data_IF_384824809722
#
_entry.id   IF_384824809722
#
_cell.length_a   1.000
_cell.length_b   1.000
_cell.length_c   1.000
_cell.angle_alpha   90.00
_cell.angle_beta   90.00
_cell.angle_gamma   90.00
#
_symmetry.space_group_name_H-M   'P 1'
#
loop_
_entity.id
_entity.type
_entity.pdbx_description
1 polymer ?
#
# COMPACT_ATOMS: atom_id res chain seq x y z
N UNK A 1 31.81 20.62 1.20
CA UNK A 1 30.65 20.83 1.62
C UNK A 1 29.82 20.31 1.83
N UNK A 2 28.79 19.64 2.57
CA UNK A 2 27.97 18.72 2.91
C UNK A 2 26.49 19.08 2.57
N UNK A 3 25.89 18.27 1.57
CA UNK A 3 24.46 18.90 1.32
C UNK A 3 23.97 18.05 2.25
N UNK A 4 22.83 18.98 2.15
CA UNK A 4 21.49 18.83 2.94
C UNK A 4 20.92 17.70 3.10
N UNK A 5 20.15 16.42 3.84
CA UNK A 5 19.63 15.34 4.04
C UNK A 5 18.45 15.72 2.84
N UNK A 6 18.28 14.70 1.99
CA UNK A 6 17.25 14.86 1.75
C UNK A 6 16.48 14.03 1.12
N UNK A 7 14.63 12.76 1.19
CA UNK A 7 14.62 12.22 0.35
C UNK A 7 14.59 11.99 -1.00
N UNK A 8 15.26 10.45 -1.17
CA UNK A 8 15.26 10.68 -2.25
C UNK A 8 14.64 9.46 -3.59
N UNK A 9 13.53 8.88 -2.56
CA UNK A 9 12.31 7.76 -3.36
C UNK A 9 11.86 7.41 -1.37
N UNK A 10 10.48 7.10 -1.84
CA UNK A 10 9.79 6.41 -1.02
C UNK A 10 8.99 4.95 -1.55
N UNK A 11 8.53 4.17 -0.94
CA UNK A 11 8.00 3.12 -1.71
C UNK A 11 7.14 2.29 -0.23
N UNK A 12 5.59 2.91 -0.69
CA UNK A 12 4.59 3.26 -1.87
C UNK A 12 5.66 4.75 -1.92
N UNK A 13 5.39 4.85 -3.19
CA UNK A 13 5.57 6.06 -3.98
C UNK A 13 4.67 7.53 -3.98
N UNK A 14 4.88 8.13 -3.56
CA UNK A 14 4.10 9.49 -3.32
C UNK A 14 2.87 9.54 -4.75
N UNK A 15 1.66 9.71 -4.03
CA UNK A 15 0.57 9.72 -4.78
C UNK A 15 0.02 8.21 -5.56
N UNK A 16 0.84 7.12 -4.87
CA UNK A 16 0.85 5.41 -5.03
C UNK A 16 -0.57 5.41 -4.82
N UNK A 17 -1.48 4.59 -5.43
CA UNK A 17 -2.80 4.02 -5.07
C UNK A 17 -2.79 2.31 -5.01
N UNK A 18 -3.87 1.61 -4.69
CA UNK A 18 -3.69 0.48 -5.25
C UNK A 18 -2.38 -0.68 -4.05
N UNK A 19 -2.19 0.42 -3.09
CA UNK A 19 -1.25 -0.44 -2.22
C UNK A 19 -2.00 -1.30 -1.15
N UNK A 20 -1.23 -2.63 -1.02
CA UNK A 20 -2.00 -3.30 0.07
C UNK A 20 -2.11 -2.99 1.23
N UNK A 21 -3.10 -3.22 2.15
CA UNK A 21 -3.06 -3.02 3.73
C UNK A 21 -2.19 -3.56 4.26
N UNK A 22 -1.74 -3.03 5.58
CA UNK A 22 -0.71 -3.65 6.39
C UNK A 22 0.61 -3.55 5.52
N UNK A 23 0.84 -2.69 4.55
CA UNK A 23 2.19 -2.79 4.07
C UNK A 23 3.31 -1.97 4.54
N UNK A 24 4.34 -2.23 4.52
CA UNK A 24 5.95 -1.68 4.70
C UNK A 24 5.98 -0.05 3.84
N UNK A 25 6.31 1.16 4.38
CA UNK A 25 6.77 1.42 3.96
C UNK A 25 8.13 1.76 4.31
N UNK A 26 8.78 2.44 2.62
CA UNK A 26 10.15 2.43 2.81
C UNK A 26 10.70 3.90 2.23
N UNK A 27 12.00 4.50 2.96
CA UNK A 27 11.84 5.76 2.93
C UNK A 27 13.51 5.95 2.31
N UNK A 28 13.79 6.41 1.43
CA UNK A 28 15.45 6.30 1.05
C UNK A 28 15.74 7.84 0.89
N UNK A 29 17.24 8.29 1.50
CA UNK A 29 17.12 9.45 1.47
C UNK A 29 18.28 9.20 0.57
N UNK A 30 18.93 10.97 -0.21
CA UNK A 30 20.08 10.95 -1.26
C UNK A 30 21.60 10.51 -0.76
N UNK A 31 21.62 10.32 0.97
CA UNK A 31 23.30 9.96 1.88
C UNK A 31 22.50 9.10 1.96
N UNK A 32 23.65 8.52 3.56
CA UNK A 32 23.68 7.66 4.60
C UNK A 32 22.33 8.69 5.62
N UNK A 33 22.08 8.08 6.13
CA UNK A 33 21.12 8.58 7.80
C UNK A 33 21.58 8.59 8.91
N UNK A 34 21.51 9.11 10.02
CA UNK A 34 21.40 8.63 11.14
C UNK A 34 20.66 8.15 11.69
N UNK A 35 21.12 7.02 11.61
CA UNK A 35 19.58 6.19 12.25
C UNK A 35 18.82 6.66 13.65
N UNK A 36 19.95 6.90 14.85
CA UNK A 36 19.45 7.16 15.99
C UNK A 36 18.71 7.81 15.63
N UNK A 37 18.08 9.15 14.58
CA UNK A 37 17.44 10.63 15.00
C UNK A 37 16.12 9.91 13.73
N UNK A 38 16.28 8.62 13.04
CA UNK A 38 14.86 8.17 12.38
C UNK A 38 14.71 7.39 13.70
N UNK A 39 13.26 8.05 14.11
CA UNK A 39 11.93 6.85 14.84
C UNK A 39 10.51 7.57 14.55
N UNK A 40 9.45 7.20 15.12
CA UNK A 40 8.19 7.41 14.68
C UNK A 40 7.91 8.65 15.26
N UNK A 41 8.63 9.70 16.18
CA UNK A 41 8.58 11.00 16.60
C UNK A 41 9.23 11.53 15.15
N UNK A 42 9.72 11.28 14.74
CA UNK A 42 10.76 11.98 13.41
C UNK A 42 10.11 11.92 11.93
N UNK A 43 9.70 10.41 11.81
CA UNK A 43 8.90 10.27 10.58
C UNK A 43 7.94 9.70 11.66
N UNK A 44 6.61 10.34 11.41
CA UNK A 44 5.31 9.71 11.58
C UNK A 44 4.11 9.35 10.39
N UNK A 45 3.47 8.85 10.90
CA UNK A 45 2.11 8.38 10.21
C UNK A 45 0.91 8.67 10.38
N UNK A 46 -0.09 8.87 9.16
CA UNK A 46 -1.86 9.19 9.73
C UNK A 46 -2.33 7.58 10.32
N UNK A 47 -1.04 6.63 9.84
CA UNK A 47 -1.85 4.70 10.10
C UNK A 47 -2.04 4.81 11.22
N UNK A 48 -2.99 4.04 12.14
CA UNK A 48 -3.35 3.98 13.40
C UNK A 48 -1.77 2.81 13.98
N UNK A 49 -1.26 1.85 13.29
CA UNK A 49 -0.34 1.43 13.50
C UNK A 49 1.19 2.01 13.10
N UNK A 50 2.03 2.41 13.58
CA UNK A 50 3.34 2.22 12.54
C UNK A 50 4.64 2.34 13.79
N UNK A 51 5.38 1.58 13.03
CA UNK A 51 6.65 1.03 14.01
C UNK A 51 7.48 1.04 12.92
N UNK A 52 9.13 1.42 13.33
CA UNK A 52 10.13 1.32 12.61
C UNK A 52 10.40 -0.48 12.75
N UNK A 53 10.89 -0.76 11.32
CA UNK A 53 11.46 -1.96 11.27
C UNK A 53 12.63 -2.61 11.70
N UNK A 54 12.99 -1.43 10.13
CA UNK A 54 14.51 -1.19 9.93
C UNK A 54 15.19 0.36 9.47
N UNK A 55 16.86 0.38 10.18
CA UNK A 55 17.47 1.46 9.73
C UNK A 55 18.51 1.02 9.05
N UNK A 56 19.01 1.81 7.77
CA UNK A 56 20.45 1.06 7.65
C UNK A 56 20.96 1.88 6.33
N UNK A 57 21.95 2.24 6.66
CA UNK A 57 22.84 3.39 5.10
C UNK A 57 21.82 4.88 4.91
N UNK A 58 21.03 4.83 4.02
CA UNK A 58 20.63 5.58 3.58
C UNK A 58 18.87 5.20 3.52
N UNK A 59 18.61 4.25 4.24
CA UNK A 59 17.39 3.94 4.17
C UNK A 59 16.79 3.46 5.61
N UNK A 60 15.29 3.47 5.54
CA UNK A 60 14.72 2.92 5.90
C UNK A 60 13.15 2.03 6.18
N UNK A 61 12.73 1.56 6.91
CA UNK A 61 11.40 0.83 6.36
C UNK A 61 10.67 1.13 7.69
N UNK A 62 9.39 1.31 7.93
CA UNK A 62 8.53 1.22 8.43
C UNK A 62 7.38 0.46 8.41
N UNK A 63 6.34 -0.08 9.22
CA UNK A 63 5.42 -0.52 9.19
C UNK A 63 4.29 -0.06 9.67
N UNK A 64 3.51 -0.03 8.35
CA UNK A 64 1.99 0.57 9.26
C UNK A 64 0.54 -0.52 9.26
N UNK A 65 0.22 -0.42 10.14
CA UNK A 65 -1.24 -1.02 9.77
C UNK A 65 -2.59 -0.59 10.41
N UNK A 66 -3.28 -1.31 10.34
CA UNK A 66 -5.04 -0.90 10.55
C UNK A 66 -5.26 0.21 9.58
N UNK A 67 -4.87 0.44 8.65
CA UNK A 67 -5.61 1.09 7.08
C UNK A 67 -6.90 0.42 6.87
N UNK A 68 -8.03 1.61 6.46
CA UNK A 68 -9.29 1.19 5.82
C UNK A 68 -8.74 0.89 4.00
N UNK A 69 -9.82 0.25 3.60
CA UNK A 69 -9.98 0.33 2.03
C UNK A 69 -9.81 0.88 1.80
N UNK A 70 -9.25 2.02 0.63
CA UNK A 70 -9.55 3.43 0.30
C UNK A 70 -9.35 4.58 0.56
N UNK A 71 -8.39 4.50 1.88
CA UNK A 71 -7.91 5.50 3.03
C UNK A 71 -6.54 5.43 2.22
N UNK A 72 -6.73 7.03 2.64
CA UNK A 72 -5.33 7.63 2.00
C UNK A 72 -4.53 7.98 3.41
N UNK A 73 -3.29 7.58 3.43
CA UNK A 73 -2.16 7.52 4.22
C UNK A 73 -1.02 8.72 3.99
N UNK A 74 -1.27 9.27 4.94
CA UNK A 74 -0.03 10.54 4.60
C UNK A 74 0.90 10.28 5.90
N UNK A 75 2.31 10.08 5.46
CA UNK A 75 3.38 10.31 6.02
C UNK A 75 4.70 11.43 5.88
N UNK A 76 4.94 11.93 7.33
CA UNK A 76 5.55 13.22 7.23
C UNK A 76 7.40 12.88 7.72
N UNK A 77 8.08 13.28 7.11
CA UNK A 77 9.62 13.08 7.81
C UNK A 77 9.82 14.84 8.28
N UNK A 78 10.25 14.50 9.36
CA UNK A 78 10.38 16.00 10.10
C UNK A 78 11.86 16.67 9.58
N UNK A 79 12.29 17.70 9.99
CA UNK A 79 13.56 18.41 9.90
C UNK A 79 14.20 17.95 10.78
N UNK A 80 13.97 17.27 11.74
CA UNK A 80 14.86 16.33 13.19
C UNK A 80 16.20 15.44 12.80
N UNK A 81 15.39 15.04 11.77
CA UNK A 81 16.39 13.58 10.84
C UNK A 81 17.54 14.02 10.50
N UNK A 82 18.70 13.47 10.51
CA UNK A 82 20.07 14.16 10.13
C UNK A 82 20.70 12.85 9.43
N UNK A 83 21.78 13.42 8.57
CA UNK A 83 22.55 12.58 7.70
C UNK A 83 23.40 11.82 8.85
N UNK A 84 24.24 10.68 8.37
CA UNK A 84 25.85 10.01 9.56
C UNK A 84 26.56 11.38 9.84
N UNK A 85 26.42 12.59 8.82
CA UNK A 85 27.57 13.93 9.05
C UNK A 85 26.95 14.72 9.74
N UNK A 86 25.71 13.94 10.35
CA UNK A 86 24.90 15.37 11.13
C UNK A 86 24.01 16.37 10.78
N UNK A 87 23.91 16.88 9.57
CA UNK A 87 23.28 17.49 8.88
C UNK A 87 22.13 17.24 8.81
N UNK A 88 21.04 18.19 9.42
CA UNK A 88 19.59 17.50 9.54
C UNK A 88 18.69 18.05 7.84
N UNK A 89 18.01 17.24 7.51
CA UNK A 89 16.84 17.95 6.56
C UNK A 89 16.95 19.79 6.71
N UNK A 90 16.61 20.00 5.05
CA UNK A 90 16.23 21.27 5.32
C UNK A 90 14.89 21.63 5.48
N UNK A 91 14.06 20.48 4.57
CA UNK A 91 12.67 21.52 5.17
C UNK A 91 12.03 19.75 5.06
N UNK A 92 10.63 19.75 6.04
CA UNK A 92 10.18 18.64 6.11
C UNK A 92 9.53 17.93 4.29
N UNK A 93 9.87 16.74 4.55
CA UNK A 93 9.30 16.28 3.23
C UNK A 93 7.84 15.37 3.66
N UNK A 94 7.02 15.69 3.04
CA UNK A 94 5.57 14.91 3.44
C UNK A 94 4.88 13.88 2.02
N UNK A 95 4.58 13.17 2.13
CA UNK A 95 4.30 12.44 0.81
C UNK A 95 2.76 11.23 1.26
N UNK A 96 1.50 10.82 0.20
CA UNK A 96 0.94 10.09 0.79
C UNK A 96 0.43 8.80 -0.12
N UNK A 97 0.09 7.88 0.31
CA UNK A 97 -0.82 6.58 -1.00
C UNK A 97 -1.83 6.23 0.36
N UNK A 98 -2.11 5.67 -0.98
CA UNK A 98 -4.09 5.34 -1.20
C UNK A 98 -4.05 3.81 -0.82
N UNK A 99 -4.71 2.98 0.11
CA UNK A 99 -4.36 1.86 0.19
C UNK A 99 -5.70 1.24 -1.17
N UNK A 100 -5.60 -0.31 -1.64
CA UNK A 100 -6.33 -1.34 -2.29
C UNK A 100 -8.09 -0.94 -1.74
N UNK A 101 -8.96 -0.84 -2.80
CA UNK A 101 -9.86 -1.18 -2.74
C UNK A 101 -10.02 -2.59 -1.99
N UNK A 102 -11.17 -3.33 -1.28
CA UNK A 102 -11.35 -4.20 -1.04
C UNK A 102 -11.54 -5.19 -2.46
N UNK A 103 -11.38 -6.62 -2.72
CA UNK A 103 -11.80 -7.11 -3.50
C UNK A 103 -12.92 -7.28 -4.38
N UNK A 104 -13.69 -7.34 -5.23
CA UNK A 104 -15.07 -7.01 -5.11
C UNK A 104 -16.15 -8.16 -4.45
N UNK A 105 -16.66 -8.00 -3.66
CA UNK A 105 -17.39 -9.19 -2.78
C UNK A 105 -18.60 -9.33 -4.07
N UNK A 106 -18.18 -10.79 -4.30
CA UNK A 106 -19.23 -11.37 -5.20
C UNK A 106 -20.31 -11.93 -4.78
N UNK A 107 -20.49 -11.23 -3.47
CA UNK A 107 -22.49 -10.77 -3.46
C UNK A 107 -22.89 -9.76 -3.90
N UNK A 108 -22.24 -8.55 -5.31
CA UNK A 108 -22.78 -8.30 -6.14
C UNK A 108 -23.23 -8.60 -7.62
N UNK A 109 -22.09 -9.27 -7.99
CA UNK A 109 -22.74 -10.50 -9.50
C UNK A 109 -24.47 -10.52 -9.39
N UNK A 110 -24.75 -9.73 -10.52
CA UNK A 110 -26.09 -9.83 -10.89
C UNK A 110 -26.34 -11.30 -11.39
N UNK A 111 -26.56 -12.15 -10.77
CA UNK A 111 -26.86 -13.82 -11.25
C UNK A 111 -27.92 -13.39 -12.69
N UNK A 112 -27.67 -13.33 -13.47
CA UNK A 112 -27.68 -13.20 -14.93
C UNK A 112 -29.00 -14.83 -15.22
N UNK A 113 -28.36 -15.45 -14.03
CA UNK A 113 -29.11 -16.99 -13.64
C UNK A 113 -30.50 -16.15 -13.28
N UNK A 114 -31.46 -17.16 -13.88
CA UNK A 114 -33.03 -16.90 -12.87
C UNK A 114 -33.44 -17.65 -12.06
N UNK A 115 -34.30 -17.30 -10.92
CA UNK A 115 -34.47 -17.58 -9.47
C UNK A 115 -34.40 -19.30 -9.31
N UNK A 116 -34.17 -19.80 -10.42
CA UNK A 116 -33.71 -21.32 -10.83
C UNK A 116 -32.59 -22.32 -9.92
N UNK A 117 -32.27 -23.39 -9.87
CA UNK A 117 -31.09 -23.87 -9.73
C UNK A 117 -30.68 -23.90 -10.86
N UNK A 118 -28.94 -23.24 -10.91
CA UNK A 118 -28.34 -23.36 -11.81
C UNK A 118 -26.88 -24.12 -11.39
N UNK A 119 -26.59 -25.39 -12.35
CA UNK A 119 -25.40 -26.22 -11.48
C UNK A 119 -24.62 -26.27 -12.64
N UNK A 120 -23.12 -25.62 -12.40
CA UNK A 120 -22.00 -26.00 -12.91
C UNK A 120 -21.76 -27.71 -13.37
N UNK A 121 -21.47 -28.01 -14.22
CA UNK A 121 -21.02 -29.35 -14.61
C UNK A 121 -19.38 -29.35 -14.28
N UNK A 122 -19.03 -28.70 -15.53
CA UNK A 122 -17.02 -28.60 -15.82
C UNK A 122 -16.97 -27.13 -16.86
N UNK A 123 -15.81 -26.94 -16.59
CA UNK A 123 -14.98 -25.64 -17.58
C UNK A 123 -13.98 -25.95 -17.54
N UNK A 124 -13.77 -25.16 -18.52
CA UNK A 124 -12.29 -24.57 -18.91
C UNK A 124 -11.76 -23.25 -19.29
N UNK A 125 -10.78 -22.57 -18.85
CA UNK A 125 -10.23 -21.21 -18.98
C UNK A 125 -9.58 -21.57 -20.83
N UNK A 126 -9.29 -20.57 -21.34
CA UNK A 126 -8.19 -19.90 -22.75
C UNK A 126 -6.92 -19.43 -22.08
N UNK A 127 -6.11 -18.78 -22.81
CA UNK A 127 -4.99 -17.98 -22.58
C UNK A 127 -5.24 -16.54 -22.49
N UNK A 128 -6.51 -15.95 -22.75
CA UNK A 128 -6.85 -15.11 -22.47
C UNK A 128 -7.55 -14.79 -21.21
N UNK A 129 -7.81 -15.93 -20.44
CA UNK A 129 -8.18 -15.61 -19.17
C UNK A 129 -9.74 -15.94 -19.44
N UNK A 130 -10.55 -15.96 -20.43
CA UNK A 130 -12.11 -16.47 -20.47
C UNK A 130 -12.05 -17.71 -19.98
N UNK A 131 -13.56 -17.87 -19.54
CA UNK A 131 -13.97 -18.92 -18.66
C UNK A 131 -15.12 -19.40 -19.37
N UNK A 132 -15.06 -20.46 -19.96
CA UNK A 132 -16.43 -21.38 -20.26
C UNK A 132 -16.57 -22.39 -19.32
N UNK A 133 -18.13 -22.05 -19.06
CA UNK A 133 -18.90 -23.25 -17.86
C UNK A 133 -19.53 -24.15 -18.65
N UNK A 134 -20.47 -25.08 -18.38
CA UNK A 134 -20.91 -26.20 -18.69
C UNK A 134 -21.79 -26.58 -18.38
N UNK A 135 -23.34 -26.67 -17.56
CA UNK A 135 -24.20 -26.80 -17.06
C UNK A 135 -25.13 -27.18 -17.00
N UNK A 136 -26.47 -27.50 -16.13
CA UNK A 136 -27.76 -27.12 -16.24
C UNK A 136 -28.45 -26.17 -15.39
N UNK A 137 -29.47 -25.79 -16.27
CA UNK A 137 -29.69 -24.45 -15.91
C UNK A 137 -31.85 -24.98 -15.38
N UNK A 138 -32.58 -24.86 -14.36
CA UNK A 138 -33.61 -24.97 -14.34
C UNK A 138 -34.15 -23.75 -13.49
N UNK A 139 -34.49 -22.75 -14.09
CA UNK A 139 -35.67 -21.38 -13.97
C UNK A 139 -37.08 -21.69 -13.96
N UNK A 140 -37.27 -21.59 -12.44
CA UNK A 140 -38.58 -21.99 -12.44
C UNK A 140 -40.07 -21.24 -13.03
N UNK A 141 -39.86 -19.84 -14.29
CA UNK A 141 -40.88 -19.05 -14.60
C UNK A 141 -40.02 -18.70 -16.16
N UNK A 142 -40.86 -18.55 -17.27
CA UNK A 142 -40.83 -17.87 -18.13
C UNK A 142 -42.24 -16.46 -17.88
#
# INVERSE_FOLDING_TARGET
MTTPLQVGSTLPADGDAGVPPDSNVAITWDQAVDCATVNTGTVTATSVGWALVSCSESRAVFFASGQGPLETNQVSVTTNVRSAAGRAMEEAFTFSYTISAPPPDWNGTILEGGAGIDSARDGVTDAAGNIYLVGTTSSPLF
#
